data_IF_543183858625
#
_entry.id   IF_543183858625
#
_cell.length_a   1.000
_cell.length_b   1.000
_cell.length_c   1.000
_cell.angle_alpha   90.00
_cell.angle_beta   90.00
_cell.angle_gamma   90.00
#
_symmetry.space_group_name_H-M   'P 1'
#
loop_
_entity.id
_entity.type
_entity.pdbx_description
1 polymer ?
#
# COMPACT_ATOMS: atom_id res chain seq x y z
N UNK A 1 49.06 -39.18 3.10
CA UNK A 1 50.22 -38.60 1.95
C UNK A 1 50.51 -37.24 2.94
N UNK A 2 50.66 -36.76 3.15
CA UNK A 2 51.14 -35.30 3.18
C UNK A 2 51.61 -34.69 2.02
N UNK A 3 51.80 -33.29 1.69
CA UNK A 3 52.91 -32.85 1.12
C UNK A 3 52.19 -31.25 1.51
N UNK A 4 53.13 -30.57 2.55
CA UNK A 4 53.01 -29.12 3.03
C UNK A 4 54.61 -28.69 2.22
N UNK A 5 54.36 -27.57 2.03
CA UNK A 5 55.74 -26.48 1.85
C UNK A 5 55.72 -25.44 1.86
N UNK A 6 55.82 -24.94 2.60
CA UNK A 6 55.18 -23.55 3.19
C UNK A 6 57.00 -22.36 3.25
N UNK A 7 56.88 -21.09 3.13
CA UNK A 7 57.45 -20.15 3.77
C UNK A 7 56.90 -18.78 2.68
N UNK A 8 57.02 -17.40 3.32
CA UNK A 8 57.92 -16.48 4.69
C UNK A 8 56.65 -15.07 4.33
N UNK A 9 56.74 -14.35 4.76
CA UNK A 9 56.18 -12.90 5.17
C UNK A 9 56.34 -12.03 5.02
N UNK A 10 56.61 -11.08 4.01
CA UNK A 10 57.55 -9.91 3.74
C UNK A 10 56.80 -8.51 4.74
N UNK A 11 57.35 -7.96 4.99
CA UNK A 11 57.96 -6.94 6.14
C UNK A 11 57.07 -5.55 5.55
N UNK A 12 56.93 -4.42 6.73
CA UNK A 12 56.48 -3.30 6.78
C UNK A 12 57.29 -2.66 5.15
N UNK A 13 55.81 -1.81 5.61
CA UNK A 13 56.30 -0.74 4.39
C UNK A 13 55.52 0.65 4.99
N UNK A 14 56.56 2.11 4.49
CA UNK A 14 56.12 3.11 5.12
C UNK A 14 54.69 3.95 5.32
N UNK A 15 54.18 4.52 6.43
CA UNK A 15 53.30 4.99 6.37
C UNK A 15 52.73 5.89 5.47
N UNK A 16 51.21 6.09 4.97
CA UNK A 16 50.51 6.80 3.79
C UNK A 16 49.51 7.52 5.23
N UNK A 17 49.79 8.52 5.23
CA UNK A 17 48.68 9.36 6.42
C UNK A 17 47.37 9.21 5.22
N UNK A 18 46.45 8.70 5.58
CA UNK A 18 44.96 8.40 4.79
C UNK A 18 44.57 10.22 4.90
N UNK A 19 44.97 11.06 4.02
CA UNK A 19 43.53 12.18 3.64
C UNK A 19 42.76 11.83 3.55
N UNK A 20 41.60 11.77 4.55
CA UNK A 20 39.77 11.48 4.61
C UNK A 20 39.63 12.42 3.12
N UNK A 21 38.44 11.60 2.38
CA UNK A 21 37.78 12.06 1.86
C UNK A 21 37.26 13.84 1.54
N UNK A 22 37.39 14.57 0.62
CA UNK A 22 36.38 15.62 0.85
C UNK A 22 35.01 15.56 1.11
N UNK A 23 34.06 14.49 0.96
CA UNK A 23 33.05 13.93 0.71
C UNK A 23 32.91 13.22 2.46
N UNK A 24 33.92 13.19 3.34
CA UNK A 24 33.61 12.50 4.84
C UNK A 24 33.63 13.52 5.16
N UNK A 25 34.51 14.45 4.92
CA UNK A 25 34.65 16.31 5.74
C UNK A 25 33.25 17.04 5.32
N UNK A 26 32.94 17.03 4.40
CA UNK A 26 31.72 17.89 3.83
C UNK A 26 30.37 16.57 4.67
N UNK A 27 30.50 16.04 4.37
CA UNK A 27 29.42 15.23 5.74
C UNK A 27 29.77 15.32 7.18
N UNK A 28 31.07 14.97 7.89
CA UNK A 28 30.82 15.56 9.15
C UNK A 28 30.64 17.24 9.21
N UNK A 29 30.99 18.15 8.83
CA UNK A 29 30.35 19.15 9.10
C UNK A 29 28.42 19.28 8.56
N UNK A 30 28.07 18.53 7.74
CA UNK A 30 26.03 18.57 7.86
C UNK A 30 25.45 17.75 9.06
N UNK A 31 26.73 16.61 9.22
CA UNK A 31 26.18 15.83 10.49
C UNK A 31 26.62 17.01 11.94
N UNK A 32 26.97 17.87 11.98
CA UNK A 32 27.27 19.10 12.94
C UNK A 32 26.31 20.36 12.97
N UNK A 33 25.68 20.35 11.55
CA UNK A 33 24.85 20.79 11.12
C UNK A 33 23.04 20.68 11.38
N UNK A 34 23.18 19.39 11.48
CA UNK A 34 21.82 18.77 11.65
C UNK A 34 20.84 18.77 12.95
N UNK A 35 19.78 18.72 13.05
CA UNK A 35 18.95 19.37 13.80
C UNK A 35 20.13 18.90 15.64
N UNK A 36 20.09 20.63 16.34
CA UNK A 36 20.22 20.16 17.47
C UNK A 36 19.25 19.84 18.64
N UNK A 37 19.41 19.03 19.96
CA UNK A 37 18.00 18.61 20.53
C UNK A 37 17.38 19.91 20.67
N UNK A 38 17.89 21.25 20.56
CA UNK A 38 16.57 22.10 20.87
C UNK A 38 15.17 21.95 19.36
N UNK A 39 15.71 21.72 18.04
CA UNK A 39 14.92 21.35 17.55
C UNK A 39 13.73 19.92 17.76
N UNK A 40 14.24 19.51 18.54
CA UNK A 40 13.07 18.49 19.25
C UNK A 40 12.24 19.18 20.02
N UNK A 41 12.68 20.17 20.39
CA UNK A 41 11.54 20.72 21.51
C UNK A 41 10.32 21.44 20.96
N UNK A 42 10.24 21.89 19.51
CA UNK A 42 9.09 21.78 18.59
C UNK A 42 7.95 21.15 18.50
N UNK A 43 8.65 19.78 18.63
CA UNK A 43 7.72 18.29 18.52
C UNK A 43 6.83 18.09 19.19
N UNK A 44 5.60 17.80 19.14
CA UNK A 44 4.96 17.53 19.96
C UNK A 44 5.36 16.20 21.48
N UNK A 45 5.56 16.26 22.43
CA UNK A 45 6.30 15.32 23.26
C UNK A 45 5.58 14.03 23.00
N UNK A 46 4.23 13.81 22.85
CA UNK A 46 3.65 12.60 22.75
C UNK A 46 3.93 11.48 21.14
N UNK A 47 5.03 12.36 20.27
CA UNK A 47 5.84 11.54 19.34
C UNK A 47 7.08 10.98 20.17
N UNK A 48 7.72 11.74 20.92
CA UNK A 48 8.61 11.26 21.47
C UNK A 48 8.47 10.39 23.08
N UNK A 49 7.54 9.91 23.42
CA UNK A 49 7.15 9.01 24.52
C UNK A 49 7.40 7.36 23.71
N UNK A 50 8.21 6.69 24.81
CA UNK A 50 8.42 5.40 24.67
C UNK A 50 7.16 4.49 23.90
N UNK A 51 7.20 3.74 22.96
CA UNK A 51 6.10 3.31 21.98
C UNK A 51 5.00 2.48 23.15
N UNK A 52 5.77 1.46 24.12
CA UNK A 52 5.18 0.34 25.27
C UNK A 52 4.37 1.15 26.45
N UNK A 53 4.77 2.94 25.85
CA UNK A 53 3.67 3.11 27.12
C UNK A 53 2.43 3.28 27.00
N UNK A 54 2.39 3.79 25.41
CA UNK A 54 1.05 4.45 24.77
C UNK A 54 0.34 3.14 24.33
N UNK A 55 0.43 2.06 24.16
CA UNK A 55 -0.15 0.31 24.19
C UNK A 55 -0.83 0.00 24.92
N UNK A 56 -0.93 0.59 26.46
CA UNK A 56 -1.98 0.62 27.67
C UNK A 56 -2.83 1.13 28.07
N UNK A 57 -3.16 2.25 27.31
CA UNK A 57 -4.33 3.01 27.64
C UNK A 57 -5.88 1.90 26.54
N UNK A 58 -6.33 1.50 27.45
CA UNK A 58 -7.75 0.68 27.14
C UNK A 58 -8.69 1.40 26.83
N UNK A 59 -8.62 1.83 25.59
CA UNK A 59 -9.61 2.10 24.83
C UNK A 59 -10.28 1.06 23.62
N UNK A 60 -11.68 1.08 23.24
CA UNK A 60 -11.66 0.73 21.84
C UNK A 60 -11.15 1.25 20.99
N UNK A 61 -10.56 0.87 20.06
CA UNK A 61 -10.09 1.54 18.86
C UNK A 61 -10.96 1.62 17.53
N UNK A 62 -11.43 3.16 17.64
CA UNK A 62 -11.84 2.91 15.93
C UNK A 62 -11.25 3.25 15.17
N UNK A 63 -11.42 3.13 14.01
CA UNK A 63 -10.75 2.91 12.92
C UNK A 63 -10.89 4.76 12.19
N UNK A 64 -10.20 5.34 12.12
CA UNK A 64 -9.56 6.81 11.04
C UNK A 64 -10.77 6.59 10.16
N UNK A 65 -11.87 7.49 9.91
CA UNK A 65 -12.84 7.66 8.83
C UNK A 65 -13.10 8.67 8.65
N UNK A 66 -12.19 9.23 7.04
CA UNK A 66 -12.08 10.69 6.97
C UNK A 66 -13.64 10.66 5.88
N UNK A 67 -13.56 12.20 5.91
CA UNK A 67 -14.52 12.41 4.93
C UNK A 67 -14.04 11.79 3.43
N UNK A 68 -15.46 10.39 3.15
CA UNK A 68 -15.12 10.55 1.29
C UNK A 68 -15.69 11.37 0.40
N UNK A 69 -14.76 10.97 -0.57
CA UNK A 69 -15.42 11.75 -1.84
C UNK A 69 -16.73 11.43 -2.15
N UNK A 70 -17.92 11.81 -2.79
CA UNK A 70 -18.91 11.03 -3.47
C UNK A 70 -18.68 10.16 -4.15
N UNK A 71 -19.49 9.00 -4.51
CA UNK A 71 -18.93 7.95 -5.34
C UNK A 71 -19.22 8.19 -6.99
N UNK A 72 -18.16 7.64 -7.38
CA UNK A 72 -18.01 7.82 -9.39
C UNK A 72 -19.36 6.95 -9.79
N UNK A 73 -19.22 5.59 -8.68
CA UNK A 73 -20.22 4.74 -9.78
C UNK A 73 -20.93 4.66 -8.77
N UNK A 74 -21.79 5.32 -8.00
CA UNK A 74 -22.88 5.29 -6.98
C UNK A 74 -24.34 4.58 -7.49
N UNK A 75 -24.66 4.09 -6.30
CA UNK A 75 -26.55 3.88 -6.45
C UNK A 75 -26.39 2.46 -7.52
N UNK A 76 -25.21 1.69 -7.21
CA UNK A 76 -25.43 0.30 -7.88
C UNK A 76 -25.79 -0.91 -7.20
N UNK A 77 -26.64 -1.50 -7.51
CA UNK A 77 -27.70 -2.86 -6.78
C UNK A 77 -26.66 -4.07 -6.95
N UNK A 78 -26.25 -4.66 -5.58
CA UNK A 78 -26.29 -6.07 -5.73
C UNK A 78 -27.31 -6.81 -6.45
N UNK A 79 -27.37 -7.58 -7.84
CA UNK A 79 -27.65 -8.65 -8.43
C UNK A 79 -27.25 -10.11 -8.17
N UNK A 80 -27.59 -10.56 -7.31
CA UNK A 80 -27.57 -12.04 -7.66
C UNK A 80 -27.89 -13.21 -8.57
N UNK A 81 -27.11 -13.60 -9.49
CA UNK A 81 -27.67 -14.86 -10.54
C UNK A 81 -26.90 -15.91 -10.10
N UNK A 82 -28.31 -16.83 -10.70
CA UNK A 82 -28.36 -18.17 -10.01
C UNK A 82 -29.25 -18.85 -10.30
N UNK A 83 -28.90 -20.21 -10.88
CA UNK A 83 -30.06 -21.02 -11.10
C UNK A 83 -30.93 -21.59 -10.29
N UNK A 84 -29.98 -21.58 -9.11
CA UNK A 84 -30.37 -21.96 -7.74
C UNK A 84 -32.15 -20.92 -6.83
N UNK A 85 -32.82 -22.19 -6.28
CA UNK A 85 -33.61 -21.10 -5.23
C UNK A 85 -32.86 -21.77 -3.85
N UNK A 86 -33.01 -20.59 -2.57
CA UNK A 86 -33.33 -21.57 -1.57
C UNK A 86 -33.95 -22.24 -1.23
N UNK A 87 -33.21 -23.30 -0.36
CA UNK A 87 -34.02 -24.70 -0.19
C UNK A 87 -33.58 -25.33 1.14
N UNK A 88 -33.97 -26.07 1.83
CA UNK A 88 -34.17 -26.90 3.09
C UNK A 88 -33.86 -25.88 4.02
N UNK A 89 -33.03 -26.09 5.02
CA UNK A 89 -33.05 -24.67 5.78
C UNK A 89 -32.50 -23.13 5.62
N UNK A 90 -31.75 -23.12 4.17
CA UNK A 90 -31.23 -21.96 3.83
C UNK A 90 -32.67 -20.38 3.96
N UNK A 91 -33.81 -20.82 3.74
CA UNK A 91 -35.12 -19.90 3.65
C UNK A 91 -34.60 -19.03 5.10
N UNK A 92 -35.07 -19.89 6.40
CA UNK A 92 -35.18 -19.52 7.57
C UNK A 92 -33.96 -18.54 7.73
N UNK A 93 -32.75 -19.37 7.45
CA UNK A 93 -31.37 -18.88 8.03
C UNK A 93 -30.79 -17.59 7.47
N UNK A 94 -31.49 -17.20 6.41
CA UNK A 94 -31.13 -15.43 5.63
C UNK A 94 -32.02 -15.12 6.08
N UNK A 95 -33.82 -15.89 6.42
CA UNK A 95 -34.27 -14.60 7.00
C UNK A 95 -33.34 -13.81 8.42
N UNK A 96 -33.23 -14.94 8.97
CA UNK A 96 -32.72 -14.91 10.35
C UNK A 96 -31.84 -13.73 10.24
N UNK A 97 -30.83 -14.04 9.65
CA UNK A 97 -29.77 -13.47 9.12
C UNK A 97 -29.98 -11.50 8.84
N UNK A 98 -30.41 -11.98 8.12
CA UNK A 98 -31.16 -10.35 7.10
C UNK A 98 -31.83 -9.19 8.24
N UNK A 99 -32.62 -10.13 9.00
CA UNK A 99 -33.53 -9.51 10.08
C UNK A 99 -32.08 -9.00 11.38
N UNK A 100 -31.25 -9.84 11.48
CA UNK A 100 -30.41 -9.18 12.39
C UNK A 100 -29.71 -8.10 11.82
N UNK A 101 -29.29 -8.06 10.75
CA UNK A 101 -28.07 -6.95 9.98
C UNK A 101 -29.23 -5.89 10.20
N UNK A 102 -30.53 -5.95 9.79
CA UNK A 102 -31.50 -4.70 10.16
C UNK A 102 -31.86 -4.45 11.62
N UNK A 103 -32.04 -5.07 12.66
CA UNK A 103 -31.55 -4.57 13.70
C UNK A 103 -30.34 -4.28 14.58
N UNK A 104 -29.36 -3.97 13.33
CA UNK A 104 -28.35 -3.50 13.77
C UNK A 104 -27.01 -4.84 14.69
N UNK A 105 -27.69 -5.87 14.68
CA UNK A 105 -26.89 -6.72 15.40
C UNK A 105 -25.53 -6.71 15.09
N UNK A 106 -24.70 -7.15 15.69
CA UNK A 106 -23.33 -6.69 15.51
C UNK A 106 -22.61 -8.05 15.08
N UNK A 107 -22.81 -9.15 15.67
CA UNK A 107 -22.49 -10.21 15.79
C UNK A 107 -23.43 -11.18 15.80
N UNK A 108 -22.91 -12.20 14.39
CA UNK A 108 -24.10 -13.52 13.95
C UNK A 108 -23.52 -14.70 13.74
N UNK A 109 -23.53 -15.84 14.22
CA UNK A 109 -23.55 -16.57 13.80
C UNK A 109 -24.29 -17.88 13.13
N UNK A 110 -23.68 -18.24 11.40
CA UNK A 110 -24.23 -19.26 10.81
C UNK A 110 -23.64 -20.82 11.14
N UNK A 111 -24.53 -21.44 11.89
CA UNK A 111 -24.02 -22.77 12.07
C UNK A 111 -24.51 -23.97 11.04
N UNK A 112 -23.82 -23.69 10.10
CA UNK A 112 -23.89 -24.39 8.82
C UNK A 112 -22.89 -25.46 8.85
N UNK A 113 -23.64 -27.04 8.27
CA UNK A 113 -22.93 -28.36 8.36
C UNK A 113 -22.55 -27.61 7.04
N UNK A 114 -21.10 -28.86 6.43
CA UNK A 114 -20.29 -29.39 5.49
C UNK A 114 -21.34 -29.64 4.15
N UNK A 115 -21.19 -28.79 3.08
CA UNK A 115 -22.18 -29.23 1.59
C UNK A 115 -23.40 -28.63 1.73
N UNK A 116 -24.07 -27.64 2.82
CA UNK A 116 -25.05 -27.27 3.13
C UNK A 116 -25.33 -25.74 2.18
N UNK A 117 -24.51 -25.39 1.25
CA UNK A 117 -24.40 -23.91 0.65
C UNK A 117 -24.52 -22.73 1.10
N UNK A 118 -23.25 -22.95 2.32
CA UNK A 118 -22.75 -21.49 3.43
C UNK A 118 -22.75 -20.11 2.45
N UNK A 119 -21.61 -20.61 1.51
CA UNK A 119 -21.62 -19.61 0.14
C UNK A 119 -22.75 -18.60 -0.12
N UNK A 120 -23.73 -19.80 -0.87
CA UNK A 120 -24.88 -19.44 -1.45
C UNK A 120 -25.96 -18.63 -0.22
N UNK A 121 -25.97 -19.50 0.82
CA UNK A 121 -26.68 -18.19 1.71
C UNK A 121 -26.44 -16.89 2.57
N UNK A 122 -25.13 -17.09 2.44
CA UNK A 122 -23.91 -15.71 2.59
C UNK A 122 -24.68 -14.36 1.15
N UNK A 123 -24.10 -14.99 0.28
CA UNK A 123 -24.68 -14.40 -1.27
C UNK A 123 -26.22 -13.26 -1.19
N UNK A 124 -27.14 -14.47 -0.65
CA UNK A 124 -28.57 -14.18 -0.65
C UNK A 124 -28.74 -12.54 0.52
N UNK A 125 -27.68 -13.24 1.20
CA UNK A 125 -27.59 -12.04 2.68
C UNK A 125 -26.72 -10.79 2.43
N UNK A 126 -26.05 -10.83 1.17
CA UNK A 126 -25.66 -9.54 0.75
C UNK A 126 -26.09 -9.37 -0.64
N UNK A 127 -27.18 -9.72 -1.06
CA UNK A 127 -27.95 -9.20 -1.82
C UNK A 127 -29.23 -8.15 -1.35
N UNK A 128 -29.36 -9.20 -0.19
CA UNK A 128 -31.12 -8.55 0.65
C UNK A 128 -30.43 -7.27 1.12
N UNK A 129 -29.73 -7.24 1.78
CA UNK A 129 -29.14 -6.20 2.91
C UNK A 129 -28.63 -5.10 1.94
N UNK A 130 -27.99 -5.26 0.70
CA UNK A 130 -27.63 -4.21 0.14
C UNK A 130 -26.32 -3.66 0.47
N UNK A 131 -25.42 -3.47 1.26
CA UNK A 131 -24.45 -3.42 2.11
C UNK A 131 -23.14 -4.14 1.84
N UNK A 132 -21.88 -3.01 1.15
CA UNK A 132 -20.27 -3.83 0.82
C UNK A 132 -20.33 -4.64 1.90
N UNK A 133 -19.41 -6.19 1.69
CA UNK A 133 -19.29 -7.14 2.42
C UNK A 133 -17.75 -7.22 2.41
N UNK A 134 -17.22 -7.56 3.25
CA UNK A 134 -15.84 -8.31 3.49
C UNK A 134 -16.12 -9.62 4.05
N UNK A 135 -15.36 -10.32 3.08
CA UNK A 135 -15.35 -11.67 3.76
C UNK A 135 -13.71 -11.75 3.93
N UNK A 136 -14.02 -12.84 5.61
CA UNK A 136 -12.20 -13.04 5.50
C UNK A 136 -12.15 -14.65 5.35
N UNK A 137 -10.96 -15.04 4.68
CA UNK A 137 -10.21 -16.59 4.37
C UNK A 137 -9.54 -16.68 5.57
N UNK A 138 -9.01 -17.59 6.17
CA UNK A 138 -8.21 -18.06 6.98
C UNK A 138 -6.46 -18.46 5.90
N UNK A 139 -6.69 -18.55 4.54
CA UNK A 139 -5.81 -19.61 3.74
C UNK A 139 -6.24 -18.79 2.21
N UNK A 140 -5.30 -18.51 1.68
CA UNK A 140 -5.06 -18.24 0.16
C UNK A 140 -6.15 -18.79 -0.53
N UNK A 141 -5.54 -20.35 -0.71
CA UNK A 141 -7.08 -21.61 -0.69
C UNK A 141 -8.48 -20.83 -1.14
N UNK A 142 -8.52 -20.80 -0.19
CA UNK A 142 -10.55 -20.73 0.24
C UNK A 142 -10.56 -19.86 -0.47
N UNK A 143 -9.88 -18.33 0.01
CA UNK A 143 -9.77 -17.12 -0.73
C UNK A 143 -10.03 -16.93 -1.81
N UNK A 144 -9.08 -18.23 -2.59
CA UNK A 144 -9.68 -17.96 -4.25
C UNK A 144 -11.12 -18.54 -4.45
N UNK A 145 -11.29 -19.84 -3.86
CA UNK A 145 -12.54 -20.19 -4.08
C UNK A 145 -13.53 -19.72 -4.05
N UNK A 146 -13.84 -18.88 -2.65
CA UNK A 146 -14.60 -17.59 -2.56
C UNK A 146 -14.38 -17.11 -3.21
N UNK A 147 -13.90 -16.46 -3.77
CA UNK A 147 -13.59 -15.41 -4.59
C UNK A 147 -14.25 -15.66 -5.97
N UNK A 148 -13.65 -17.04 -6.36
CA UNK A 148 -14.92 -17.74 -7.74
C UNK A 148 -16.19 -18.02 -7.52
N UNK A 149 -16.38 -18.09 -6.58
CA UNK A 149 -17.96 -18.57 -6.67
C UNK A 149 -18.60 -17.14 -5.90
N UNK A 150 -18.15 -16.19 -5.45
CA UNK A 150 -18.53 -15.01 -5.91
C UNK A 150 -18.91 -14.05 -6.75
N UNK A 151 -18.00 -14.53 -7.59
CA UNK A 151 -17.82 -13.94 -9.36
C UNK A 151 -18.85 -14.46 -9.66
N UNK A 152 -19.05 -15.57 -9.79
CA UNK A 152 -20.09 -16.27 -10.27
C UNK A 152 -21.50 -15.69 -10.08
N UNK A 153 -21.57 -15.73 -8.53
CA UNK A 153 -22.83 -15.32 -8.27
C UNK A 153 -23.12 -13.72 -8.77
N UNK A 154 -22.04 -12.83 -8.64
CA UNK A 154 -22.37 -11.60 -8.67
C UNK A 154 -21.28 -10.93 -9.66
N UNK A 155 -22.09 -11.70 -11.03
CA UNK A 155 -21.16 -11.31 -12.66
C UNK A 155 -21.71 -9.67 -12.99
N UNK A 156 -21.90 -8.91 -12.42
CA UNK A 156 -22.44 -7.94 -12.46
C UNK A 156 -22.08 -6.65 -11.87
N UNK A 157 -21.40 -7.35 -10.51
CA UNK A 157 -20.62 -6.40 -9.49
C UNK A 157 -19.54 -6.51 -9.44
N UNK A 158 -18.79 -5.60 -8.15
CA UNK A 158 -17.80 -5.68 -7.87
C UNK A 158 -17.34 -6.76 -6.76
N UNK A 159 -16.91 -7.86 -7.40
CA UNK A 159 -16.30 -8.75 -6.30
C UNK A 159 -14.51 -8.76 -6.73
N UNK A 160 -14.00 -8.57 -5.58
CA UNK A 160 -12.95 -8.01 -5.47
C UNK A 160 -11.88 -9.08 -4.80
N UNK A 161 -10.77 -9.06 -5.21
CA UNK A 161 -9.73 -10.19 -4.23
C UNK A 161 -8.25 -9.50 -3.45
N UNK A 162 -8.57 -9.71 -2.17
CA UNK A 162 -7.43 -8.59 -1.16
C UNK A 162 -6.39 -9.71 -0.78
N UNK A 163 -5.59 -10.27 -0.74
CA UNK A 163 -4.27 -11.31 -0.07
C UNK A 163 -3.01 -10.39 -0.60
N UNK A 164 -2.09 -11.03 0.69
CA UNK A 164 -0.61 -10.63 0.48
C UNK A 164 -0.49 -11.33 -1.15
N UNK A 165 -0.10 -9.89 -1.99
CA UNK A 165 1.07 -9.93 -3.03
C UNK A 165 2.38 -10.66 -2.99
N UNK A 166 2.84 -11.08 -2.26
CA UNK A 166 3.92 -11.76 -1.97
C UNK A 166 3.74 -13.51 -2.56
N UNK A 167 4.42 -13.64 -3.66
CA UNK A 167 4.69 -14.95 -3.71
C UNK A 167 5.83 -15.47 -2.59
N UNK A 168 6.54 -14.92 -2.54
CA UNK A 168 7.60 -15.68 -1.46
C UNK A 168 7.90 -14.32 -0.52
N UNK A 169 8.08 -14.49 0.72
CA UNK A 169 8.43 -13.09 1.40
C UNK A 169 8.82 -13.67 2.51
N UNK A 170 10.41 -13.21 2.96
CA UNK A 170 11.21 -13.31 4.16
C UNK A 170 11.40 -12.21 4.73
N UNK A 171 10.88 -12.01 5.75
CA UNK A 171 11.15 -10.60 6.95
C UNK A 171 12.57 -10.51 7.15
N UNK A 172 12.63 -9.32 7.33
CA UNK A 172 13.72 -8.74 7.95
C UNK A 172 13.79 -9.47 9.52
N UNK A 173 15.19 -10.11 9.58
CA UNK A 173 15.20 -10.78 11.23
C UNK A 173 16.46 -10.68 11.84
N UNK A 174 16.30 -10.69 13.26
CA UNK A 174 18.14 -10.71 13.39
C UNK A 174 17.90 -12.07 14.67
N UNK A 175 18.58 -12.92 14.93
CA UNK A 175 18.94 -13.99 15.51
C UNK A 175 20.14 -14.24 16.37
N UNK A 176 20.08 -13.75 17.81
CA UNK A 176 21.12 -13.31 18.65
C UNK A 176 21.83 -14.57 18.74
N UNK A 177 21.46 -15.38 18.99
CA UNK A 177 22.06 -16.54 19.39
C UNK A 177 23.15 -17.37 18.56
N UNK A 178 22.73 -16.80 16.74
CA UNK A 178 23.90 -16.63 15.78
C UNK A 178 24.52 -15.94 15.20
N UNK A 179 23.77 -14.64 15.97
CA UNK A 179 24.61 -13.50 15.77
C UNK A 179 24.36 -13.22 14.18
N UNK A 180 23.05 -13.64 13.50
CA UNK A 180 22.88 -13.48 12.31
C UNK A 180 21.32 -12.23 11.58
N UNK A 181 22.09 -11.71 10.88
CA UNK A 181 20.93 -10.98 10.09
C UNK A 181 20.77 -11.25 8.83
N UNK A 182 19.17 -11.36 9.16
CA UNK A 182 18.74 -12.38 7.47
C UNK A 182 17.70 -10.99 7.25
N UNK A 183 18.38 -10.35 5.62
CA UNK A 183 17.68 -9.56 5.01
C UNK A 183 16.18 -9.98 4.59
N UNK A 184 15.58 -9.13 4.27
CA UNK A 184 14.38 -8.56 3.89
C UNK A 184 14.38 -9.10 2.76
N UNK A 185 13.64 -10.43 2.09
CA UNK A 185 13.65 -10.69 0.48
C UNK A 185 12.52 -11.00 0.15
N UNK A 186 12.07 -10.60 -0.91
CA UNK A 186 10.30 -11.12 -1.50
C UNK A 186 10.58 -10.99 -3.31
N UNK A 187 9.30 -11.12 -2.94
CA UNK A 187 9.08 -11.90 -4.81
C UNK A 187 7.30 -11.25 -4.73
N UNK A 188 7.29 -10.41 -5.49
CA UNK A 188 5.28 -9.50 -5.58
C UNK A 188 5.05 -10.14 -7.05
N UNK A 189 3.81 -10.31 -6.84
CA UNK A 189 2.84 -11.04 -8.02
C UNK A 189 2.33 -10.25 -8.40
N UNK A 190 2.30 -9.71 -9.70
CA UNK A 190 1.87 -8.47 -10.39
C UNK A 190 0.40 -8.50 -10.35
N UNK A 191 -0.11 -9.50 -10.69
CA UNK A 191 -1.99 -10.07 -11.04
C UNK A 191 -2.41 -10.15 -9.22
N UNK A 192 -1.88 -10.32 -8.51
CA UNK A 192 -2.74 -10.09 -7.01
C UNK A 192 -2.05 -8.35 -6.77
N UNK A 193 -1.04 -7.80 -7.23
CA UNK A 193 -1.04 -6.30 -7.14
C UNK A 193 -2.28 -5.65 -7.59
N UNK A 194 -2.21 -5.81 -8.65
CA UNK A 194 -3.42 -5.20 -9.84
C UNK A 194 -4.36 -5.71 -9.10
N UNK A 195 -5.05 -7.37 -8.38
CA UNK A 195 -6.35 -7.18 -7.44
C UNK A 195 -6.43 -6.27 -6.58
N UNK A 196 -5.02 -5.83 -5.62
CA UNK A 196 -5.35 -5.28 -4.46
C UNK A 196 -5.77 -3.49 -5.10
N UNK A 197 -4.91 -3.31 -6.22
CA UNK A 197 -5.44 -1.91 -6.14
C UNK A 197 -7.21 -1.69 -6.13
N UNK A 198 -8.01 -3.01 -7.45
CA UNK A 198 -9.25 -2.96 -7.79
C UNK A 198 -9.78 -2.86 -6.74
N UNK A 199 -9.44 -3.74 -5.69
CA UNK A 199 -10.21 -3.97 -4.26
C UNK A 199 -10.47 -2.45 -3.58
N UNK A 200 -9.40 -1.86 -3.54
CA UNK A 200 -9.50 -0.42 -2.79
C UNK A 200 -9.89 0.43 -4.03
N UNK A 201 -9.91 0.78 -5.18
CA UNK A 201 -10.14 1.73 -5.69
C UNK A 201 -11.76 1.43 -5.55
N UNK A 202 -12.40 0.09 -6.11
CA UNK A 202 -13.93 -0.28 -6.29
C UNK A 202 -14.82 0.18 -5.14
N UNK A 203 -14.05 -0.04 -4.03
CA UNK A 203 -15.17 0.32 -2.48
C UNK A 203 -15.11 1.66 -2.26
N UNK A 204 -14.26 2.39 -2.97
CA UNK A 204 -14.36 4.02 -3.31
C UNK A 204 -14.90 4.42 -4.17
N UNK A 205 -15.17 3.48 -5.17
CA UNK A 205 -16.36 4.49 -6.46
C UNK A 205 -17.46 3.60 -6.67
N UNK A 206 -17.88 2.88 -5.77
CA UNK A 206 -19.21 1.97 -5.86
C UNK A 206 -19.42 1.41 -4.83
N UNK A 207 -21.03 1.13 -4.90
CA UNK A 207 -21.39 0.62 -3.36
C UNK A 207 -21.97 -1.09 -3.42
N UNK A 208 -21.28 -2.10 -4.89
CA UNK A 208 -22.06 -3.19 -4.68
C UNK A 208 -20.30 -3.83 -4.72
N UNK A 209 -20.09 -3.66 -3.74
CA UNK A 209 -18.55 -4.63 -3.59
C UNK A 209 -18.35 -5.18 -2.56
N UNK A 210 -17.56 -6.31 -3.27
CA UNK A 210 -17.73 -7.66 -2.16
C UNK A 210 -15.97 -8.13 -2.27
N UNK A 211 -15.22 -7.83 -1.25
CA UNK A 211 -14.06 -8.16 -1.11
C UNK A 211 -13.82 -9.20 0.27
N UNK A 212 -12.82 -10.31 -0.79
CA UNK A 212 -12.40 -12.18 -0.49
C UNK A 212 -11.07 -11.34 -0.11
N UNK A 213 -10.73 -11.14 1.22
CA UNK A 213 -9.76 -11.24 1.67
C UNK A 213 -9.25 -12.59 2.43
N UNK A 214 -7.57 -12.10 2.86
CA UNK A 214 -6.67 -13.05 3.82
C UNK A 214 -6.73 -11.90 4.86
N UNK A 215 -5.91 -12.57 6.10
CA UNK A 215 -5.75 -11.54 6.99
C UNK A 215 -4.35 -10.22 6.44
N UNK A 216 -4.42 -10.19 5.48
CA UNK A 216 -3.83 -9.11 4.48
C UNK A 216 -4.58 -7.47 4.92
N UNK A 217 -5.47 -8.08 5.12
CA UNK A 217 -6.79 -6.99 5.06
C UNK A 217 -6.72 -6.29 6.63
N UNK A 218 -6.16 -6.47 7.71
CA UNK A 218 -5.51 -5.55 9.05
C UNK A 218 -3.66 -5.84 8.77
N UNK A 219 -3.56 -5.29 7.92
CA UNK A 219 -1.82 -5.01 7.44
C UNK A 219 -2.12 -3.84 7.34
N UNK A 220 -0.85 -2.82 7.12
CA UNK A 220 -1.11 -1.25 7.33
C UNK A 220 -1.00 -1.41 5.59
N UNK A 221 -1.92 -0.39 5.29
CA UNK A 221 -1.82 -0.07 3.33
C UNK A 221 -1.75 1.79 3.26
N UNK A 222 -1.83 2.51 2.50
CA UNK A 222 -2.02 3.81 2.83
C UNK A 222 -2.98 4.59 3.08
N UNK A 223 -2.86 5.90 3.81
CA UNK A 223 -4.62 5.91 4.20
C UNK A 223 -4.96 6.55 2.87
N UNK A 224 -6.98 5.78 3.27
CA UNK A 224 -7.90 6.51 2.30
C UNK A 224 -7.70 8.05 1.89
N UNK A 225 -7.23 8.99 3.20
CA UNK A 225 -6.85 10.39 2.41
C UNK A 225 -6.22 10.78 1.44
N UNK A 226 -5.10 10.00 1.37
CA UNK A 226 -3.62 10.38 0.92
C UNK A 226 -4.01 9.20 -0.51
N UNK A 227 -4.75 8.14 -0.34
CA UNK A 227 -4.68 7.23 -1.81
C UNK A 227 -6.31 7.78 -2.71
N UNK A 228 -7.20 8.68 -2.17
CA UNK A 228 -7.74 9.32 -2.53
C UNK A 228 -7.98 10.59 -3.21
N UNK A 229 -6.62 11.12 -1.73
CA UNK A 229 -6.49 12.81 -2.30
C UNK A 229 -5.32 13.35 -2.97
N UNK A 230 -4.68 11.99 -3.66
CA UNK A 230 -3.67 12.17 -4.54
C UNK A 230 -4.44 11.94 -6.30
N UNK A 231 -5.01 11.25 -5.93
CA UNK A 231 -5.97 10.51 -7.03
C UNK A 231 -6.30 12.02 -8.38
N UNK A 232 -6.10 11.81 -9.78
CA UNK A 232 -6.26 12.59 -10.58
C UNK A 232 -7.22 12.39 -11.63
N UNK A 233 -8.77 13.45 -11.56
CA UNK A 233 -9.42 13.34 -12.41
C UNK A 233 -8.82 14.09 -14.14
N UNK A 234 -9.47 13.37 -15.11
CA UNK A 234 -9.33 13.88 -16.31
C UNK A 234 -10.38 13.45 -17.14
N UNK A 235 -11.02 14.86 -17.68
CA UNK A 235 -12.50 14.79 -18.27
C UNK A 235 -11.90 15.41 -19.84
N UNK A 236 -12.81 14.81 -20.38
CA UNK A 236 -13.15 15.72 -22.30
C UNK A 236 -13.02 16.88 -21.71
N UNK A 237 -12.94 18.10 -22.63
CA UNK A 237 -12.49 19.19 -22.56
C UNK A 237 -11.95 20.12 -21.72
N UNK A 238 -10.89 19.01 -20.51
CA UNK A 238 -10.19 19.61 -19.47
C UNK A 238 -8.72 20.39 -20.39
N UNK A 239 -8.61 21.15 -19.56
CA UNK A 239 -6.94 22.01 -19.89
C UNK A 239 -6.26 21.67 -19.22
N UNK A 240 -5.40 20.92 -20.01
CA UNK A 240 -3.86 20.02 -18.92
C UNK A 240 -2.70 20.58 -19.69
N UNK A 241 -1.85 21.44 -18.86
CA UNK A 241 -0.36 21.09 -19.57
C UNK A 241 0.63 19.85 -19.43
N UNK A 242 0.96 19.51 -21.01
CA UNK A 242 1.60 18.36 -20.87
C UNK A 242 2.36 18.18 -20.31
N UNK A 243 3.14 19.22 -19.65
CA UNK A 243 4.77 18.66 -19.07
C UNK A 243 3.86 18.69 -17.01
N UNK A 244 2.88 19.25 -16.90
CA UNK A 244 2.87 19.19 -15.88
C UNK A 244 1.54 17.65 -15.69
N UNK A 245 1.08 17.28 -16.39
CA UNK A 245 0.40 16.04 -16.52
C UNK A 245 1.55 14.65 -16.19
N UNK A 246 2.48 14.96 -17.33
CA UNK A 246 3.70 14.01 -17.35
C UNK A 246 3.94 14.03 -15.65
N UNK A 247 4.65 15.32 -14.91
CA UNK A 247 5.11 15.33 -13.53
C UNK A 247 3.61 14.81 -12.32
N UNK A 248 2.68 14.64 -12.67
CA UNK A 248 2.10 14.36 -12.14
C UNK A 248 1.60 12.67 -12.06
N UNK A 249 2.15 12.29 -12.78
CA UNK A 249 1.74 10.89 -13.09
C UNK A 249 3.35 10.44 -12.64
N UNK A 250 4.14 10.86 -13.10
CA UNK A 250 5.63 10.95 -11.95
C UNK A 250 4.93 10.63 -10.65
N UNK A 251 4.58 11.71 -10.06
CA UNK A 251 3.69 11.75 -8.57
C UNK A 251 3.35 10.69 -8.09
N UNK A 252 2.19 10.07 -8.84
CA UNK A 252 1.32 9.09 -8.87
C UNK A 252 2.13 7.46 -8.82
N UNK A 253 4.04 7.85 -9.13
CA UNK A 253 4.57 6.89 -9.05
C UNK A 253 4.82 5.86 -10.33
N UNK A 254 3.38 6.52 -11.61
CA UNK A 254 4.00 5.58 -12.72
C UNK A 254 5.51 6.44 -13.65
N UNK A 255 5.81 5.18 -13.90
CA UNK A 255 7.25 5.07 -15.10
C UNK A 255 6.88 5.27 -15.74
N UNK A 256 8.08 6.13 -17.51
CA UNK A 256 7.54 6.94 -18.28
C UNK A 256 8.26 5.57 -19.03
N UNK A 257 7.30 4.84 -19.94
CA UNK A 257 7.76 3.74 -20.59
C UNK A 257 7.83 3.79 -22.17
N UNK A 258 8.43 4.14 -23.03
CA UNK A 258 7.64 4.49 -24.16
C UNK A 258 7.75 3.39 -25.05
N UNK A 259 8.34 2.07 -25.07
CA UNK A 259 9.45 0.65 -25.43
C UNK A 259 8.23 0.13 -24.81
N UNK A 260 8.26 -0.30 -24.14
CA UNK A 260 7.63 -1.38 -22.76
C UNK A 260 6.55 -1.04 -22.05
N UNK A 261 5.45 -0.61 -22.91
CA UNK A 261 4.06 -0.39 -22.66
C UNK A 261 3.37 -1.27 -21.39
N UNK A 262 3.42 -1.80 -20.06
CA UNK A 262 3.07 -2.43 -19.37
C UNK A 262 2.48 -1.42 -17.96
N UNK A 263 1.85 -2.15 -17.37
CA UNK A 263 1.03 -1.99 -16.24
C UNK A 263 1.83 -1.08 -14.99
N UNK A 264 1.04 0.10 -14.70
CA UNK A 264 1.70 1.55 -14.25
C UNK A 264 2.98 2.08 -14.72
N UNK A 265 2.64 1.83 -16.35
CA UNK A 265 4.00 2.88 -16.84
C UNK A 265 2.88 4.06 -17.58
N UNK A 266 3.37 4.83 -18.33
CA UNK A 266 2.87 6.19 -19.40
C UNK A 266 3.87 6.22 -20.27
N UNK A 267 3.33 6.64 -21.70
CA UNK A 267 4.05 7.15 -22.25
C UNK A 267 3.42 8.22 -23.21
N UNK A 268 4.57 8.85 -23.72
CA UNK A 268 4.10 10.62 -24.62
C UNK A 268 4.28 10.37 -26.11
N UNK A 269 3.47 10.40 -27.12
CA UNK A 269 4.04 10.16 -28.12
C UNK A 269 3.32 11.69 -29.14
N UNK A 270 4.03 12.31 -29.12
CA UNK A 270 2.77 13.59 -29.85
C UNK A 270 2.39 14.43 -29.15
N UNK A 271 1.23 14.43 -29.40
CA UNK A 271 -0.53 14.84 -28.46
C UNK A 271 -0.66 14.23 -27.95
N UNK A 272 -0.41 12.99 -27.70
CA UNK A 272 -1.25 11.46 -27.15
C UNK A 272 -0.52 11.13 -25.72
N UNK A 273 -0.76 10.87 -24.96
CA UNK A 273 -0.52 10.44 -23.53
C UNK A 273 -0.91 9.46 -23.16
N UNK A 274 -0.30 7.76 -23.59
CA UNK A 274 -1.02 6.91 -23.18
C UNK A 274 -0.66 6.46 -21.64
N UNK A 275 -1.80 5.98 -20.99
CA UNK A 275 -1.60 5.21 -19.62
C UNK A 275 -2.41 4.52 -19.45
N UNK A 276 -1.75 2.90 -18.63
CA UNK A 276 -1.83 1.85 -18.58
C UNK A 276 -2.08 1.58 -17.01
N UNK A 277 -3.19 1.62 -16.33
CA UNK A 277 -3.68 2.12 -14.99
C UNK A 277 -3.03 1.17 -13.59
N UNK A 278 -2.85 1.14 -12.93
CA UNK A 278 -2.22 0.32 -12.02
C UNK A 278 -3.83 -1.29 -11.84
N UNK A 279 -4.51 -1.15 -11.93
CA UNK A 279 -5.82 -1.89 -11.47
C UNK A 279 -6.83 -2.51 -12.88
N UNK A 280 -5.91 -2.20 -13.97
CA UNK A 280 -6.08 -3.03 -15.11
C UNK A 280 -5.61 -3.96 -16.15
N UNK A 281 -5.97 -5.14 -15.87
CA UNK A 281 -5.25 -6.41 -16.60
C UNK A 281 -4.64 -6.02 -18.02
N UNK A 282 -5.80 -5.90 -19.40
CA UNK A 282 -5.42 -5.46 -20.30
C UNK A 282 -6.23 -4.65 -21.11
N UNK A 283 -6.63 -3.20 -20.08
CA UNK A 283 -6.62 -1.90 -20.94
C UNK A 283 -5.85 -0.61 -20.48
N UNK A 284 -5.86 -0.03 -21.42
CA UNK A 284 -4.81 1.31 -20.85
C UNK A 284 -5.90 2.44 -21.93
N UNK A 285 -5.85 3.61 -21.07
CA UNK A 285 -6.46 5.08 -21.81
C UNK A 285 -5.37 5.63 -22.64
N UNK A 286 -5.86 5.94 -23.39
CA UNK A 286 -5.08 7.16 -24.27
C UNK A 286 -5.89 8.62 -24.52
N UNK A 287 -5.49 9.86 -23.94
CA UNK A 287 -5.78 11.16 -24.06
C UNK A 287 -4.76 11.73 -25.24
N UNK A 288 -5.93 11.81 -25.61
CA UNK A 288 -5.51 13.08 -26.84
C UNK A 288 -5.84 14.39 -26.55
N UNK A 289 -4.67 15.18 -26.92
CA UNK A 289 -5.01 16.76 -27.05
C UNK A 289 -5.05 17.36 -27.50
N UNK A 290 -5.38 18.44 -28.24
CA UNK A 290 -6.09 19.58 -29.16
C UNK A 290 -5.11 20.46 -28.55
N UNK A 291 -3.69 20.88 -28.52
CA UNK A 291 -2.74 21.89 -27.96
C UNK A 291 -2.75 21.44 -26.54
N UNK A 292 -3.52 22.25 -25.71
CA UNK A 292 -3.67 22.23 -24.06
C UNK A 292 -4.98 21.63 -23.65
N UNK A 293 -5.74 21.45 -24.79
CA UNK A 293 -7.51 20.53 -24.42
C UNK A 293 -7.31 19.12 -24.81
N UNK A 294 -7.81 18.47 -23.29
CA UNK A 294 -8.18 16.81 -23.90
C UNK A 294 -9.51 17.06 -24.86
N UNK A 295 -9.05 16.66 -25.87
CA UNK A 295 -10.14 16.27 -26.96
C UNK A 295 -11.00 14.77 -26.88
N UNK A 296 -10.09 13.84 -26.83
CA UNK A 296 -10.91 12.54 -26.53
C UNK A 296 -9.94 11.92 -25.55
N UNK A 297 -10.88 10.75 -24.65
CA UNK A 297 -10.47 9.93 -23.95
C UNK A 297 -11.07 8.60 -24.43
N UNK A 298 -9.88 7.79 -25.01
CA UNK A 298 -10.32 6.16 -25.28
C UNK A 298 -9.64 4.90 -24.63
N UNK A 299 -10.34 3.96 -24.60
CA UNK A 299 -9.72 2.77 -23.77
C UNK A 299 -9.64 1.62 -25.06
N UNK A 300 -8.25 1.42 -24.62
CA UNK A 300 -7.61 0.16 -25.93
C UNK A 300 -7.02 -0.94 -25.26
N UNK A 301 -6.83 -1.77 -26.06
CA UNK A 301 -6.19 -2.97 -25.24
C UNK A 301 -4.35 -2.64 -25.68
N UNK A 302 -3.97 -3.03 -24.73
CA UNK A 302 -2.14 -1.96 -25.17
C UNK A 302 -1.31 -3.28 -26.28
N UNK A 303 -1.71 -4.26 -25.94
CA UNK A 303 -1.12 -5.66 -27.20
C UNK A 303 -1.86 -5.29 -28.39
N UNK A 304 -3.07 -5.40 -28.61
CA UNK A 304 -3.53 -5.48 -29.87
C UNK A 304 -3.61 -4.03 -30.51
N UNK A 305 -3.65 -2.97 -29.56
CA UNK A 305 -4.29 -1.83 -30.48
C UNK A 305 -5.64 -1.51 -30.91
N UNK A 306 -6.68 -2.44 -30.28
CA UNK A 306 -8.10 -2.43 -30.22
C UNK A 306 -8.51 -1.08 -29.61
N UNK A 307 -9.26 -0.31 -30.15
CA UNK A 307 -10.26 0.53 -29.46
C UNK A 307 -11.47 -0.23 -28.82
N UNK A 308 -11.68 -0.05 -27.47
CA UNK A 308 -12.84 -0.68 -26.52
C UNK A 308 -13.41 0.38 -26.71
N UNK A 309 -13.58 1.54 -26.22
CA UNK A 309 -15.13 2.75 -26.59
C UNK A 309 -13.81 4.24 -26.20
N UNK A 310 -14.84 5.23 -25.96
CA UNK A 310 -14.70 6.40 -25.78
C UNK A 310 -15.23 6.70 -24.68
N UNK A 311 -14.45 7.63 -23.37
CA UNK A 311 -15.00 7.98 -22.15
C UNK A 311 -15.08 9.00 -21.92
N UNK A 312 -15.84 9.15 -21.38
CA UNK A 312 -16.05 10.88 -21.07
C UNK A 312 -14.77 11.57 -19.67
N UNK A 313 -14.87 10.60 -18.83
CA UNK A 313 -13.89 10.77 -18.16
C UNK A 313 -12.89 9.62 -17.67
N UNK A 314 -11.95 9.95 -16.86
CA UNK A 314 -11.28 9.10 -16.44
C UNK A 314 -10.68 9.64 -14.56
N UNK A 315 -10.40 8.34 -13.72
CA UNK A 315 -9.71 8.58 -12.63
C UNK A 315 -8.51 7.99 -12.32
N UNK A 316 -7.35 8.63 -12.45
CA UNK A 316 -6.16 7.91 -12.17
C UNK A 316 -5.75 7.89 -11.05
N UNK A 317 -5.73 6.70 -10.15
CA UNK A 317 -4.58 6.29 -8.88
C UNK A 317 -3.67 6.13 -8.96
N UNK A 318 -2.78 6.05 -8.05
CA UNK A 318 -1.17 5.51 -7.33
C UNK A 318 -1.11 4.61 -7.41
N UNK A 319 -0.16 4.60 -8.60
CA UNK A 319 0.47 2.97 -8.64
C UNK A 319 1.24 2.56 -7.69
N UNK A 320 0.79 2.77 -6.41
CA UNK A 320 1.64 2.07 -5.06
C UNK A 320 0.20 2.53 -3.73
N UNK A 321 0.05 1.72 -3.11
CA UNK A 321 -0.64 2.07 -2.00
C UNK A 321 0.17 2.93 -0.77
N UNK A 322 1.33 2.81 -0.93
CA UNK A 322 2.22 3.74 -0.47
C UNK A 322 3.02 4.56 -0.86
N UNK A 323 2.40 5.35 -1.67
CA UNK A 323 2.65 7.06 -2.18
C UNK A 323 2.72 8.15 -1.20
N UNK A 324 3.42 8.68 -0.52
CA UNK A 324 3.63 9.26 0.11
C UNK A 324 4.10 11.16 -0.21
N UNK A 325 3.43 12.26 -0.15
CA UNK A 325 3.43 13.08 -1.26
C UNK A 325 4.78 13.74 -0.53
N UNK A 326 5.53 14.56 -1.00
CA UNK A 326 7.15 15.17 -0.71
C UNK A 326 7.02 15.64 0.65
N UNK A 327 5.92 16.95 0.79
CA UNK A 327 5.74 17.40 1.80
C UNK A 327 5.60 16.51 3.38
N UNK A 328 4.76 15.87 3.34
CA UNK A 328 4.66 14.62 4.39
C UNK A 328 6.11 13.71 4.33
N UNK A 329 6.67 13.32 3.39
CA UNK A 329 8.04 12.53 3.66
C UNK A 329 9.03 13.77 4.20
N UNK A 330 9.10 15.13 4.39
CA UNK A 330 10.32 15.81 5.02
C UNK A 330 9.88 16.36 6.02
N UNK A 331 8.49 16.29 6.65
CA UNK A 331 8.36 16.08 7.83
C UNK A 331 8.13 14.97 8.58
N UNK A 332 8.02 13.99 8.00
CA UNK A 332 8.91 12.57 8.54
C UNK A 332 9.96 12.45 8.63
N UNK A 333 10.70 12.86 7.74
CA UNK A 333 12.52 12.49 7.83
C UNK A 333 12.72 13.83 9.18
N UNK A 334 12.23 14.73 9.66
CA UNK A 334 12.71 15.43 10.42
C UNK A 334 12.26 14.48 11.95
N UNK A 335 10.86 13.87 12.13
CA UNK A 335 10.68 12.64 13.33
C UNK A 335 11.68 11.74 13.59
N UNK A 336 11.94 11.39 12.21
CA UNK A 336 12.77 10.18 12.38
C UNK A 336 13.86 10.82 12.65
N UNK A 337 14.74 11.74 12.22
CA UNK A 337 15.85 12.03 12.69
C UNK A 337 15.78 12.31 14.49
N UNK A 338 14.76 13.08 15.11
CA UNK A 338 14.57 13.17 16.05
C UNK A 338 14.35 12.14 17.14
N UNK A 339 13.87 10.80 16.93
CA UNK A 339 13.47 9.63 17.50
C UNK A 339 14.73 9.11 17.23
N UNK A 340 15.59 9.35 16.25
CA UNK A 340 17.04 8.56 16.03
C UNK A 340 18.01 9.45 16.86
N UNK A 341 17.88 10.25 17.48
CA UNK A 341 18.99 10.94 18.64
C UNK A 341 18.65 10.93 19.98
N UNK A 342 17.47 10.55 19.95
CA UNK A 342 17.05 9.96 21.28
C UNK A 342 17.56 8.54 21.84
N UNK A 343 17.17 7.81 20.29
CA UNK A 343 17.53 6.51 21.02
C UNK A 343 19.13 5.79 20.73
N UNK A 344 20.25 6.63 20.49
CA UNK A 344 21.58 6.50 20.33
C UNK A 344 22.11 7.20 21.40
N UNK A 345 21.13 8.26 22.39
CA UNK A 345 21.28 8.74 23.54
C UNK A 345 21.34 7.51 24.54
N UNK A 346 19.89 6.92 24.61
CA UNK A 346 19.66 5.97 25.10
C UNK A 346 21.03 4.37 25.18
N UNK A 347 21.15 4.01 23.88
CA UNK A 347 22.17 3.50 23.55
C UNK A 347 22.96 3.12 24.26
N UNK A 348 23.89 4.77 24.13
CA UNK A 348 25.61 5.35 24.37
C UNK A 348 25.22 5.16 25.90
N UNK A 349 24.40 5.66 26.41
CA UNK A 349 24.18 5.47 28.28
C UNK A 349 24.01 4.14 28.59
N UNK A 350 23.24 2.77 27.94
CA UNK A 350 23.38 2.16 28.41
C UNK A 350 24.75 1.20 27.70
N UNK A 351 26.02 1.82 27.08
CA UNK A 351 26.97 0.83 26.71
C UNK A 351 26.61 0.02 26.01
N UNK A 352 25.38 0.29 24.77
CA UNK A 352 25.39 -0.56 23.70
C UNK A 352 25.88 -0.12 22.52
N UNK A 353 27.07 0.19 21.76
CA UNK A 353 27.62 1.20 21.47
C UNK A 353 27.48 0.88 19.82
N UNK A 354 28.02 -0.98 19.74
CA UNK A 354 28.00 -1.29 18.37
C UNK A 354 25.98 -1.48 18.01
N UNK A 355 25.05 -1.42 18.52
CA UNK A 355 23.79 -1.33 17.91
C UNK A 355 23.23 0.24 17.45
N UNK A 356 24.05 1.31 18.69
CA UNK A 356 23.90 2.65 18.52
C UNK A 356 24.64 2.68 16.84
N UNK A 357 25.91 1.91 16.44
CA UNK A 357 26.78 2.53 15.33
C UNK A 357 25.82 1.88 13.98
N UNK A 358 25.39 0.49 14.42
CA UNK A 358 24.72 -0.33 13.45
C UNK A 358 23.17 0.63 13.08
N UNK A 359 22.29 0.78 14.33
CA UNK A 359 21.26 2.36 13.91
C UNK A 359 21.46 3.26 13.63
N UNK A 360 22.57 4.00 13.89
CA UNK A 360 22.86 5.20 12.90
C UNK A 360 23.77 5.18 11.32
N UNK A 361 23.90 3.65 11.26
CA UNK A 361 23.80 3.89 9.83
C UNK A 361 23.07 3.56 8.91
N UNK A 362 22.40 2.61 9.48
CA UNK A 362 20.90 2.01 8.69
C UNK A 362 20.09 3.75 8.29
N UNK A 363 19.66 3.87 9.54
CA UNK A 363 18.73 5.00 9.60
C UNK A 363 19.54 6.44 8.62
N UNK A 364 20.59 6.74 8.56
CA UNK A 364 21.15 7.47 7.68
C UNK A 364 20.88 7.38 6.67
N UNK A 365 21.19 6.05 5.97
CA UNK A 365 21.46 5.60 4.96
C UNK A 365 20.10 5.40 4.01
N UNK A 366 19.02 5.14 4.92
CA UNK A 366 17.34 5.20 4.49
C UNK A 366 16.99 6.99 4.02
N UNK A 367 17.31 7.79 5.40
CA UNK A 367 17.15 9.36 5.06
C UNK A 367 17.87 9.77 3.79
N UNK A 368 19.01 9.22 3.25
CA UNK A 368 19.76 9.58 2.38
C UNK A 368 18.71 9.28 1.01
N UNK A 369 18.19 7.94 1.45
CA UNK A 369 17.49 7.55 -0.03
C UNK A 369 16.03 8.07 -0.05
N UNK A 370 15.57 8.56 1.06
CA UNK A 370 14.25 9.25 0.94
C UNK A 370 14.56 10.15 0.39
N UNK A 371 15.36 11.06 0.58
CA UNK A 371 15.64 12.21 0.50
C UNK A 371 15.69 12.33 -1.08
N UNK A 372 16.67 12.09 -1.94
CA UNK A 372 17.18 11.43 -3.06
C UNK A 372 16.32 10.86 -4.13
N UNK A 373 15.01 10.06 -3.46
CA UNK A 373 14.57 8.87 -4.31
C UNK A 373 13.06 9.08 -3.78
N UNK A 374 12.26 9.46 -2.88
CA UNK A 374 11.17 9.64 -2.27
C UNK A 374 11.19 7.90 -1.33
N UNK A 375 12.17 7.31 -1.48
CA UNK A 375 11.92 6.23 -0.91
C UNK A 375 12.90 5.56 -0.46
N UNK A 376 12.77 4.36 0.00
CA UNK A 376 13.60 3.49 0.66
C UNK A 376 13.28 1.65 0.79
N UNK A 377 14.82 1.13 1.18
CA UNK A 377 14.17 -0.66 1.36
C UNK A 377 13.62 -0.58 2.21
N UNK A 378 12.83 -1.34 2.47
CA UNK A 378 11.99 -1.36 4.26
C UNK A 378 11.19 -0.11 4.50
N UNK A 379 10.88 0.90 3.78
CA UNK A 379 10.43 1.92 3.83
C UNK A 379 8.98 2.07 4.96
N UNK A 380 8.41 1.14 4.72
CA UNK A 380 7.30 0.38 6.03
C UNK A 380 8.01 0.55 7.21
N UNK A 381 8.88 0.55 7.65
CA UNK A 381 9.32 0.72 8.79
C UNK A 381 8.99 2.19 9.62
N UNK A 382 9.23 2.52 8.78
CA UNK A 382 9.11 4.18 9.00
C UNK A 382 7.60 4.86 8.93
N UNK A 383 6.70 3.89 8.66
CA UNK A 383 5.15 4.01 8.16
C UNK A 383 4.27 4.52 8.88
N UNK A 384 4.57 4.69 10.86
CA UNK A 384 4.10 5.85 11.74
C UNK A 384 4.21 7.31 11.41
N UNK A 385 5.73 7.72 11.15
CA UNK A 385 6.15 8.77 10.54
C UNK A 385 5.48 9.34 9.36
N UNK A 386 5.75 8.56 8.39
CA UNK A 386 4.63 8.54 6.84
C UNK A 386 2.96 8.87 6.88
N UNK A 387 2.72 8.34 8.19
CA UNK A 387 1.23 8.34 8.02
C UNK A 387 0.55 9.14 9.46
N UNK A 388 1.77 10.01 9.99
CA UNK A 388 1.15 11.08 10.81
C UNK A 388 1.04 10.58 12.07
N UNK A 389 0.75 9.25 12.01
CA UNK A 389 0.36 8.39 13.02
C UNK A 389 1.24 9.10 15.11
N UNK A 390 0.00 8.84 16.09
CA UNK A 390 0.97 9.03 17.09
C UNK A 390 1.48 7.43 17.62
N UNK A 391 2.77 7.63 19.00
CA UNK A 391 3.25 6.55 19.28
C UNK A 391 1.81 5.48 19.37
N UNK A 392 1.78 4.03 19.46
CA UNK A 392 1.19 2.72 19.73
C UNK A 392 -0.13 2.71 18.62
N UNK A 393 -0.54 4.13 18.18
CA UNK A 393 -1.60 4.16 17.24
C UNK A 393 -1.39 2.79 15.87
N UNK A 394 -2.59 2.04 15.70
CA UNK A 394 -2.13 1.15 14.61
C UNK A 394 -2.12 1.94 13.31
N UNK A 395 -1.78 1.38 11.92
CA UNK A 395 -1.76 1.90 10.94
C UNK A 395 -2.73 1.66 9.95
N UNK A 396 -2.83 2.87 9.36
CA UNK A 396 -4.22 2.54 8.50
C UNK A 396 -4.25 1.06 7.35
N UNK A 397 -5.64 0.42 7.46
CA UNK A 397 -5.71 -0.35 7.15
C UNK A 397 -7.14 -0.60 6.22
N UNK A 398 -7.24 -2.04 5.69
CA UNK A 398 -8.10 -2.02 4.52
C UNK A 398 -9.77 -1.82 5.33
N UNK A 399 -9.99 -1.89 6.66
CA UNK A 399 -10.85 -1.44 7.73
C UNK A 399 -11.59 0.20 7.76
N UNK A 400 -10.60 0.96 7.31
CA UNK A 400 -10.16 2.26 6.96
C UNK A 400 -10.80 2.51 5.57
N UNK A 401 -11.10 1.95 4.64
CA UNK A 401 -11.87 1.76 3.39
C UNK A 401 -12.93 1.56 3.47
N UNK A 402 -13.40 1.01 4.40
CA UNK A 402 -14.93 0.55 4.13
C UNK A 402 -15.60 1.59 4.81
N UNK A 403 -16.93 1.64 3.99
CA UNK A 403 -18.12 2.80 4.93
C UNK A 403 -18.38 2.42 6.28
#
# INVERSE_FOLDING_TARGET
>A
MAHNNGMVPRSKGKGRTAKASENSAKFAAAVQAGPSLAEAADMDPAYLAPPLAAMTAGGTFVPHRPARPEKSEGGKKFKLVSEYKPAGDQPTAIAELVKGVEALDRDQVLLGVTGSGKTYTMAQVIERTQRPALILAPNKTLAAQLYAEFKQFFPDNAVEYFVSYYDYYQPEAYIPRTDTYIEKDSSINEEIDRMRHSATRAILERDDVIIVASVSCIYGIGSVETYSGTAVSIAKGDRIDRNAAIGGLVALQYRRNDDNFTRGAFRVRGDTIDIFPAHYEDRAWRIELFGDVVDSITEFDPLTGHKAGELESIKVYANSHYVTPRPTLQQAMKGIKAELVTRLADFRATGKLLEAQRLEQRTNFDLEMIEATGSCAGIENYSRWLTGRLPGEPPPTLFEYLP
#
